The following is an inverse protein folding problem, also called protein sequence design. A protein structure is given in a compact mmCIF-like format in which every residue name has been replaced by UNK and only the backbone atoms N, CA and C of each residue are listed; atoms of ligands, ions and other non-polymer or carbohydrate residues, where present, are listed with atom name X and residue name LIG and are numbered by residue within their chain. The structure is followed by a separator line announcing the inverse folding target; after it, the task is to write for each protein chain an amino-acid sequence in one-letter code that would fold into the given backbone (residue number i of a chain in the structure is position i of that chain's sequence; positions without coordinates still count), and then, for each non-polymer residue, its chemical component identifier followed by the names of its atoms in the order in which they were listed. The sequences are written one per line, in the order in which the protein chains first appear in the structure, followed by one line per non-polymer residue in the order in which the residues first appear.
data_IF_157254705733
#
_entry.id   IF_157254705733
#
_cell.length_a   1.000
_cell.length_b   1.000
_cell.length_c   1.000
_cell.angle_alpha   90.00
_cell.angle_beta   90.00
_cell.angle_gamma   90.00
#
_symmetry.space_group_name_H-M   'P 1'
#
loop_
_entity.id
_entity.type
_entity.pdbx_description
1 polymer ?
#
# COMPACT_ATOMS: atom_id res chain seq x y z
N UNK A 1 19.72 72.87 -18.18
CA UNK A 1 18.54 71.80 -18.74
C UNK A 1 19.11 70.68 -19.24
N UNK A 2 19.72 69.74 -18.56
CA UNK A 2 20.28 68.30 -19.07
C UNK A 2 19.62 67.15 -19.09
N UNK A 3 19.45 66.28 -19.81
CA UNK A 3 19.06 64.90 -19.11
C UNK A 3 19.80 63.99 -19.29
N UNK A 4 20.05 63.51 -17.72
CA UNK A 4 20.63 62.11 -17.90
C UNK A 4 19.59 60.61 -17.90
N UNK A 5 20.23 60.56 -19.34
CA UNK A 5 19.51 58.97 -19.32
C UNK A 5 19.74 57.66 -18.28
N UNK A 6 18.90 56.91 -17.70
CA UNK A 6 19.47 55.82 -16.90
C UNK A 6 19.13 54.92 -18.08
N UNK A 7 20.43 54.18 -18.50
CA UNK A 7 19.73 52.94 -19.81
C UNK A 7 20.08 51.63 -18.64
N UNK A 8 18.77 51.13 -18.05
CA UNK A 8 18.42 49.86 -17.55
C UNK A 8 18.81 49.07 -18.40
N UNK A 9 19.92 47.71 -18.55
CA UNK A 9 20.08 46.39 -19.13
C UNK A 9 19.63 45.52 -18.04
N UNK A 10 18.41 45.02 -19.27
CA UNK A 10 17.71 43.85 -18.55
C UNK A 10 19.20 42.90 -19.13
N UNK A 11 19.31 41.56 -18.47
CA UNK A 11 20.23 40.75 -18.25
C UNK A 11 18.77 39.60 -18.28
N UNK A 12 18.15 39.61 -19.31
CA UNK A 12 17.56 38.21 -18.99
C UNK A 12 18.19 36.95 -18.62
N UNK A 13 18.13 36.17 -17.13
CA UNK A 13 18.03 34.93 -17.02
C UNK A 13 17.61 33.82 -17.86
N UNK A 14 18.40 33.18 -18.80
CA UNK A 14 17.41 32.32 -18.86
C UNK A 14 17.43 30.79 -18.33
N UNK A 15 16.58 30.43 -17.78
CA UNK A 15 16.87 29.04 -16.95
C UNK A 15 15.94 28.28 -18.03
N UNK A 16 17.30 27.55 -18.03
CA UNK A 16 17.15 26.34 -18.83
C UNK A 16 16.81 25.12 -17.59
N UNK A 17 15.47 24.99 -17.86
CA UNK A 17 14.58 24.00 -17.22
C UNK A 17 15.15 23.03 -17.91
N UNK A 18 16.40 22.09 -17.65
CA UNK A 18 16.32 20.86 -18.17
C UNK A 18 14.36 19.95 -17.89
N UNK A 19 14.19 19.84 -18.94
CA UNK A 19 13.27 18.80 -19.27
C UNK A 19 13.45 17.65 -18.16
N UNK A 20 12.51 16.73 -17.25
CA UNK A 20 12.06 15.79 -16.44
C UNK A 20 12.44 14.72 -17.95
N UNK A 21 13.21 13.99 -17.47
CA UNK A 21 13.17 13.11 -18.62
C UNK A 21 11.66 12.28 -18.12
N UNK A 22 11.02 11.41 -19.00
CA UNK A 22 9.54 11.14 -19.09
C UNK A 22 9.40 10.21 -19.10
N UNK A 23 11.00 9.33 -19.27
CA UNK A 23 11.23 7.97 -18.72
C UNK A 23 12.39 7.77 -17.76
N UNK A 24 12.05 6.94 -16.70
CA UNK A 24 12.82 6.12 -15.30
C UNK A 24 13.22 5.12 -15.72
N UNK A 25 13.75 4.44 -15.03
CA UNK A 25 14.52 3.12 -14.46
C UNK A 25 14.33 2.73 -13.32
N UNK A 26 12.92 1.19 -13.42
CA UNK A 26 12.45 1.11 -12.14
C UNK A 26 13.13 0.01 -11.35
N UNK A 27 13.38 -0.91 -12.56
CA UNK A 27 14.46 -2.01 -12.35
C UNK A 27 15.71 -2.09 -13.74
N UNK A 28 16.70 -3.00 -13.24
CA UNK A 28 17.53 -3.32 -14.40
C UNK A 28 17.12 -3.27 -15.29
N UNK A 29 17.11 -2.77 -16.57
CA UNK A 29 16.54 -2.83 -18.36
C UNK A 29 15.16 -3.14 -18.21
N UNK A 30 14.07 -2.85 -17.60
CA UNK A 30 12.89 -2.51 -17.26
C UNK A 30 12.83 -0.52 -16.96
N UNK A 31 11.83 0.24 -18.28
CA UNK A 31 11.69 1.64 -18.17
C UNK A 31 10.14 1.60 -17.63
N UNK A 32 9.94 2.86 -16.97
CA UNK A 32 8.49 3.39 -17.30
C UNK A 32 8.54 4.81 -17.94
N UNK A 33 7.31 4.66 -18.90
CA UNK A 33 7.08 5.91 -19.56
C UNK A 33 6.11 6.94 -18.82
N UNK A 34 6.14 7.71 -18.63
CA UNK A 34 5.18 8.91 -18.23
C UNK A 34 4.21 9.28 -18.75
N UNK A 35 2.98 9.15 -19.50
CA UNK A 35 2.31 9.72 -20.89
C UNK A 35 1.31 10.10 -19.89
N UNK A 36 0.97 11.62 -20.64
CA UNK A 36 -0.78 12.22 -20.91
C UNK A 36 -1.47 11.47 -21.67
N UNK A 37 -2.50 11.07 -21.33
CA UNK A 37 -3.60 9.96 -21.78
C UNK A 37 -5.01 10.74 -22.27
N UNK A 38 -4.73 11.61 -23.08
CA UNK A 38 -6.06 12.06 -23.85
C UNK A 38 -5.58 11.78 -25.71
N UNK A 39 -6.70 12.16 -26.43
CA UNK A 39 -7.00 11.98 -27.38
C UNK A 39 -5.76 12.51 -28.39
N UNK A 40 -5.09 13.57 -28.63
CA UNK A 40 -4.50 14.48 -29.01
C UNK A 40 -3.37 14.78 -28.08
N UNK A 41 -3.11 13.40 -27.44
CA UNK A 41 -2.10 13.38 -26.37
C UNK A 41 -0.55 13.36 -27.82
N UNK A 42 0.50 13.81 -27.65
CA UNK A 42 1.30 13.87 -28.75
C UNK A 42 2.57 12.61 -28.73
N UNK A 43 2.14 11.92 -27.00
CA UNK A 43 3.02 10.55 -26.88
C UNK A 43 4.40 11.51 -26.40
N UNK A 44 5.23 10.42 -26.09
CA UNK A 44 6.68 11.15 -25.48
C UNK A 44 8.02 10.52 -26.52
N UNK A 45 9.03 10.52 -26.81
CA UNK A 45 10.29 10.30 -27.12
C UNK A 45 10.96 9.90 -26.48
N UNK A 46 11.30 8.85 -26.84
CA UNK A 46 12.65 7.52 -25.84
C UNK A 46 13.78 7.44 -26.90
N UNK A 47 14.85 7.56 -26.28
CA UNK A 47 15.71 7.16 -26.63
C UNK A 47 16.48 5.77 -25.89
N UNK A 48 16.56 4.60 -26.70
CA UNK A 48 17.13 3.54 -26.35
C UNK A 48 17.95 3.41 -26.63
N UNK A 49 19.07 2.82 -25.97
CA UNK A 49 20.41 2.51 -25.91
C UNK A 49 21.07 1.06 -25.80
N UNK A 50 21.69 0.52 -26.79
CA UNK A 50 21.64 -1.07 -26.36
C UNK A 50 23.03 -1.36 -25.46
N UNK A 51 22.78 -1.88 -24.85
CA UNK A 51 23.84 -2.00 -23.45
C UNK A 51 24.93 -3.06 -24.04
N UNK A 52 26.11 -2.61 -25.00
CA UNK A 52 26.87 -3.62 -26.03
C UNK A 52 28.19 -2.48 -26.05
N UNK A 53 29.45 -3.12 -25.87
CA UNK A 53 30.46 -2.35 -26.16
C UNK A 53 30.42 -2.16 -28.31
N UNK A 54 29.65 -3.13 -28.61
CA UNK A 54 29.46 -3.06 -30.30
C UNK A 54 28.93 -1.50 -30.47
N UNK A 55 29.51 -1.18 -32.13
CA UNK A 55 28.91 0.20 -32.50
C UNK A 55 28.23 -0.23 -33.69
N UNK A 56 28.48 -1.00 -34.69
CA UNK A 56 28.46 -1.36 -35.44
C UNK A 56 27.26 -2.31 -36.02
N UNK A 57 26.31 -2.47 -37.03
CA UNK A 57 25.81 -3.51 -37.23
C UNK A 57 24.29 -3.67 -36.30
N UNK A 58 24.27 -3.40 -35.74
CA UNK A 58 22.77 -3.03 -34.43
C UNK A 58 21.63 -2.77 -35.18
N UNK A 59 20.56 -3.91 -34.90
CA UNK A 59 19.48 -3.77 -35.40
C UNK A 59 18.54 -3.93 -34.43
N UNK A 60 17.80 -3.14 -34.22
CA UNK A 60 16.27 -3.52 -33.00
C UNK A 60 14.97 -4.10 -33.73
N UNK A 61 14.02 -4.61 -32.32
CA UNK A 61 13.08 -5.33 -32.89
C UNK A 61 12.16 -5.01 -31.62
N UNK A 62 11.25 -5.25 -31.67
CA UNK A 62 10.11 -5.26 -30.78
C UNK A 62 9.22 -6.75 -30.51
N UNK A 63 8.73 -7.08 -29.45
CA UNK A 63 7.61 -7.92 -29.19
C UNK A 63 6.77 -7.66 -29.69
N UNK A 64 6.37 -6.55 -30.11
CA UNK A 64 4.83 -5.98 -30.54
C UNK A 64 4.94 -6.34 -32.09
N UNK A 65 6.08 -6.34 -32.74
CA UNK A 65 6.37 -5.97 -33.93
C UNK A 65 7.11 -6.64 -34.87
N UNK A 66 7.19 -7.39 -36.05
CA UNK A 66 7.96 -8.43 -36.77
C UNK A 66 9.04 -7.52 -37.40
N UNK A 67 8.87 -6.24 -37.82
CA UNK A 67 9.63 -5.44 -38.17
C UNK A 67 10.88 -4.80 -37.89
N UNK A 68 11.94 -4.76 -38.64
CA UNK A 68 12.71 -4.11 -38.01
C UNK A 68 12.81 -2.30 -37.61
N UNK A 69 12.76 -2.19 -36.43
CA UNK A 69 12.17 -0.88 -36.33
C UNK A 69 13.50 0.46 -36.46
N UNK A 70 15.18 0.03 -36.61
CA UNK A 70 15.76 0.61 -36.48
C UNK A 70 16.95 0.25 -36.74
N UNK A 71 18.18 0.67 -36.86
CA UNK A 71 19.51 0.29 -36.65
C UNK A 71 20.22 1.37 -35.78
N UNK A 72 21.81 0.80 -35.70
CA UNK A 72 22.02 1.53 -34.63
C UNK A 72 22.35 1.56 -33.14
N UNK A 73 23.30 1.94 -32.60
CA UNK A 73 23.27 2.01 -31.11
C UNK A 73 22.59 2.25 -30.31
N UNK A 74 21.63 3.11 -30.49
CA UNK A 74 20.62 3.65 -29.96
C UNK A 74 19.43 3.87 -31.02
N UNK A 75 17.92 3.74 -30.75
CA UNK A 75 16.93 3.48 -31.16
C UNK A 75 16.14 4.61 -30.45
N UNK A 76 15.95 5.69 -31.59
CA UNK A 76 14.40 6.93 -30.79
C UNK A 76 12.81 6.61 -31.23
N UNK A 77 12.30 6.15 -30.50
CA UNK A 77 10.73 5.97 -30.85
C UNK A 77 9.75 6.63 -30.32
N UNK A 78 8.69 7.09 -30.17
CA UNK A 78 7.21 7.83 -30.13
C UNK A 78 6.37 6.75 -29.05
N UNK A 79 6.32 7.05 -28.52
CA UNK A 79 5.97 6.12 -27.28
C UNK A 79 4.48 6.56 -27.05
N UNK A 80 3.20 6.35 -27.79
CA UNK A 80 1.59 7.21 -27.39
C UNK A 80 1.21 6.06 -26.45
N UNK A 81 0.48 4.89 -26.88
CA UNK A 81 -0.09 3.66 -26.79
C UNK A 81 1.28 2.57 -26.20
N UNK A 82 -0.20 1.22 -25.62
CA UNK A 82 0.77 0.57 -25.24
C UNK A 82 1.39 -0.70 -26.23
N UNK A 83 0.22 -0.15 -27.56
CA UNK A 83 1.21 -0.99 -29.01
C UNK A 83 2.59 -0.87 -28.89
N UNK A 84 3.26 0.50 -28.54
CA UNK A 84 4.75 1.05 -28.89
C UNK A 84 5.47 0.84 -26.97
N UNK A 85 4.59 0.02 -26.26
CA UNK A 85 5.66 -0.77 -25.16
C UNK A 85 5.74 -1.72 -25.19
N UNK A 86 6.50 -2.60 -24.22
CA UNK A 86 6.88 -4.09 -24.21
C UNK A 86 8.36 -3.70 -24.65
N UNK A 87 9.07 -5.41 -24.52
CA UNK A 87 10.25 -6.01 -25.34
C UNK A 87 11.21 -5.03 -26.06
N UNK A 88 11.50 -4.21 -26.09
CA UNK A 88 12.87 -4.13 -27.20
C UNK A 88 13.59 -4.87 -26.82
N UNK A 89 14.43 -5.24 -28.26
CA UNK A 89 15.23 -6.22 -28.07
C UNK A 89 16.66 -5.69 -29.38
N UNK A 90 17.64 -5.32 -28.85
CA UNK A 90 18.38 -4.98 -30.23
C UNK A 90 19.41 -6.31 -30.01
N UNK A 91 20.01 -6.59 -31.35
CA UNK A 91 20.66 -7.33 -31.90
C UNK A 91 21.86 -7.54 -32.81
N UNK A 92 22.62 -8.02 -33.08
CA UNK A 92 24.18 -8.30 -34.07
C UNK A 92 23.84 -9.65 -35.05
N UNK A 93 23.92 -9.36 -36.42
CA UNK A 93 24.43 -10.93 -36.87
C UNK A 93 22.91 -12.28 -36.16
N UNK A 94 21.88 -11.57 -36.16
CA UNK A 94 20.81 -12.77 -35.26
C UNK A 94 21.18 -13.05 -33.87
N UNK A 95 22.07 -12.49 -33.37
CA UNK A 95 22.70 -12.59 -31.85
C UNK A 95 21.73 -11.90 -31.09
N UNK A 96 21.01 -11.75 -29.81
CA UNK A 96 20.65 -10.81 -28.51
C UNK A 96 22.00 -9.78 -28.24
N UNK A 97 22.14 -8.78 -27.84
CA UNK A 97 23.17 -8.13 -27.37
C UNK A 97 22.32 -7.84 -25.59
N UNK A 98 21.28 -7.26 -26.07
CA UNK A 98 20.47 -6.57 -24.84
C UNK A 98 19.00 -6.45 -25.42
N UNK A 99 18.20 -6.19 -23.88
CA UNK A 99 16.86 -6.29 -23.58
C UNK A 99 16.48 -4.68 -23.26
N UNK A 100 15.13 -4.27 -23.23
CA UNK A 100 14.86 -3.36 -22.40
C UNK A 100 13.35 -3.42 -22.76
N UNK A 101 12.83 -3.37 -21.78
CA UNK A 101 11.19 -3.46 -21.39
C UNK A 101 10.57 -2.03 -21.26
N UNK A 102 9.67 -1.59 -21.86
CA UNK A 102 9.17 -0.08 -21.43
C UNK A 102 7.50 -0.63 -21.30
N UNK A 103 7.30 0.22 -19.99
CA UNK A 103 6.18 0.00 -19.14
C UNK A 103 5.18 1.41 -19.58
N UNK A 104 4.07 1.94 -19.39
CA UNK A 104 3.33 2.98 -19.33
C UNK A 104 2.94 3.08 -18.10
N UNK A 105 2.89 4.54 -17.46
CA UNK A 105 2.59 4.89 -16.58
C UNK A 105 1.38 6.19 -17.14
N UNK A 106 -0.06 6.04 -16.97
CA UNK A 106 -0.65 7.04 -18.24
C UNK A 106 -1.36 7.47 -16.73
N UNK A 107 -1.59 9.13 -17.43
CA UNK A 107 -2.23 10.47 -16.36
C UNK A 107 -3.72 10.68 -17.11
N UNK A 108 -4.21 11.08 -17.02
CA UNK A 108 -5.06 11.14 -17.34
C UNK A 108 -6.15 12.21 -16.89
N UNK A 109 -6.24 13.30 -17.84
CA UNK A 109 -6.53 14.98 -16.78
C UNK A 109 -5.61 15.31 -15.46
N UNK A 110 -4.32 15.15 -15.41
CA UNK A 110 -3.32 15.31 -14.92
C UNK A 110 -3.73 14.38 -13.64
N UNK A 111 -4.30 13.45 -13.79
CA UNK A 111 -4.29 12.19 -12.71
C UNK A 111 -3.71 11.22 -12.94
N UNK A 112 -2.95 10.46 -12.46
CA UNK A 112 -2.24 8.98 -12.64
C UNK A 112 -3.11 8.11 -12.59
N UNK A 113 -3.40 6.67 -13.21
CA UNK A 113 -4.46 5.68 -13.29
C UNK A 113 -4.67 5.08 -12.17
N UNK A 114 -5.34 4.72 -11.71
CA UNK A 114 -5.97 4.01 -10.25
C UNK A 114 -6.70 2.50 -11.14
N UNK A 115 -6.09 2.40 -12.32
CA UNK A 115 -7.07 0.70 -12.70
C UNK A 115 -6.89 -0.55 -12.26
N UNK A 116 -5.53 -0.53 -11.47
CA UNK A 116 -5.13 -2.13 -11.02
C UNK A 116 -5.63 -2.81 -9.94
N UNK A 117 -5.63 -1.16 -8.89
CA UNK A 117 -6.44 -1.20 -7.46
C UNK A 117 -7.61 -1.56 -7.08
N UNK A 118 -8.07 -1.78 -6.59
CA UNK A 118 -9.67 -1.65 -6.03
C UNK A 118 -9.70 -0.27 -5.09
N UNK A 119 -10.09 0.94 -5.06
CA UNK A 119 -10.50 1.45 -3.86
C UNK A 119 -11.52 0.70 -3.20
N UNK A 120 -10.91 1.37 -1.68
CA UNK A 120 -11.56 0.54 -0.38
C UNK A 120 -12.47 1.96 0.36
N UNK A 121 -13.85 2.25 0.34
CA UNK A 121 -14.28 3.55 0.67
C UNK A 121 -14.43 3.49 2.02
N UNK A 122 -13.50 3.65 2.90
CA UNK A 122 -13.47 4.19 4.11
C UNK A 122 -13.32 5.73 4.86
N UNK A 123 -13.21 6.58 4.27
CA UNK A 123 -13.04 7.75 4.22
C UNK A 123 -13.29 8.61 3.00
N UNK A 124 -13.69 10.07 3.03
CA UNK A 124 -13.33 10.69 1.98
C UNK A 124 -12.40 10.43 1.38
N UNK A 125 -11.04 10.19 1.77
CA UNK A 125 -9.84 9.88 0.64
C UNK A 125 -10.01 8.93 -0.07
N UNK A 126 -9.06 8.81 -1.02
CA UNK A 126 -8.80 7.04 -1.98
C UNK A 126 -8.31 6.74 -1.20
N UNK A 127 -8.73 5.35 -0.66
CA UNK A 127 -7.53 4.29 0.02
C UNK A 127 -7.33 3.09 -0.86
N UNK A 128 -6.56 2.82 -1.54
CA UNK A 128 -6.02 1.79 -1.84
C UNK A 128 -5.23 1.01 -1.22
N UNK A 129 -4.63 0.76 -0.49
CA UNK A 129 -3.44 -0.01 0.79
C UNK A 129 -3.93 0.44 2.17
N UNK A 130 -4.17 -0.84 2.46
CA UNK A 130 -4.60 -0.57 4.03
C UNK A 130 -3.42 -1.56 4.99
N UNK A 131 -3.33 -0.58 5.65
CA UNK A 131 -1.77 -1.58 7.08
C UNK A 131 -2.91 -1.68 8.66
N UNK A 132 -2.30 -2.48 8.59
CA UNK A 132 -2.75 -3.05 10.27
C UNK A 132 -1.59 -3.33 11.07
N UNK A 133 -1.44 -2.80 12.61
CA UNK A 133 -0.32 -3.35 13.37
C UNK A 133 -0.98 -4.16 14.23
N UNK A 134 -0.52 -5.26 15.16
CA UNK A 134 -1.10 -5.88 15.96
C UNK A 134 -0.79 -5.39 17.39
N UNK A 135 0.37 -4.90 16.99
CA UNK A 135 1.36 -4.22 18.31
C UNK A 135 2.19 -3.58 18.19
N UNK A 136 3.18 -2.72 18.77
CA UNK A 136 3.99 -1.87 18.80
C UNK A 136 5.64 -2.53 18.80
N UNK A 137 5.55 -4.06 18.04
CA UNK A 137 6.97 -4.20 18.05
C UNK A 137 7.11 -3.53 16.24
N UNK A 138 7.19 -2.89 15.49
CA UNK A 138 7.53 -2.32 14.09
C UNK A 138 6.89 -3.41 13.14
N UNK A 139 5.92 -4.30 13.35
CA UNK A 139 5.82 -5.60 12.65
C UNK A 139 4.36 -5.30 12.15
N UNK A 140 3.76 -4.64 11.03
CA UNK A 140 2.73 -4.27 10.30
C UNK A 140 2.20 -5.31 8.77
N UNK A 141 1.21 -5.63 8.83
CA UNK A 141 0.64 -6.38 7.38
C UNK A 141 0.06 -5.05 6.80
N UNK A 142 0.38 -5.15 5.70
CA UNK A 142 -0.28 -4.43 4.47
C UNK A 142 -1.07 -5.10 3.47
N UNK A 143 -2.39 -4.52 3.26
CA UNK A 143 -3.07 -5.56 2.12
C UNK A 143 -3.92 -5.06 1.10
N UNK A 144 -3.91 -5.03 -0.16
CA UNK A 144 -4.71 -4.73 -1.16
C UNK A 144 -5.56 -5.42 -1.86
N UNK A 145 -6.42 -4.62 -2.74
CA UNK A 145 -7.96 -5.83 -3.65
C UNK A 145 -7.43 -5.84 -4.68
N UNK A 146 -7.56 -6.39 -5.84
CA UNK A 146 -7.98 -5.88 -6.98
C UNK A 146 -9.17 -7.20 -8.24
N UNK A 147 -9.34 -6.93 -8.76
CA UNK A 147 -10.03 -7.52 -9.58
C UNK A 147 -9.42 -8.87 -10.69
N UNK A 148 -8.03 -7.84 -11.15
CA UNK A 148 -7.20 -9.05 -12.12
C UNK A 148 -6.81 -10.34 -11.72
N UNK A 149 -6.46 -10.96 -12.46
CA UNK A 149 -6.25 -12.41 -11.89
C UNK A 149 -5.24 -13.01 -12.60
N UNK A 150 -4.90 -12.58 -13.61
CA UNK A 150 -3.74 -12.61 -14.92
C UNK A 150 -2.84 -11.71 -15.18
N UNK A 151 -1.17 -12.15 -15.10
CA UNK A 151 0.05 -10.81 -15.60
C UNK A 151 -0.03 -9.63 -14.88
N UNK A 152 0.11 -9.86 -13.87
CA UNK A 152 -0.15 -8.86 -12.20
C UNK A 152 1.03 -9.38 -11.50
N UNK A 153 2.60 -7.99 -11.71
CA UNK A 153 3.21 -8.10 -11.10
C UNK A 153 3.31 -7.08 -9.90
N UNK A 154 3.75 -7.56 -8.23
CA UNK A 154 3.88 -6.48 -7.58
C UNK A 154 5.05 -6.49 -7.04
N UNK A 155 5.97 -5.11 -6.83
CA UNK A 155 6.74 -4.69 -6.16
C UNK A 155 6.17 -4.20 -4.73
N UNK A 156 7.45 -4.06 -3.80
CA UNK A 156 6.62 -3.30 -2.83
C UNK A 156 8.37 -3.33 -2.19
N UNK A 157 7.91 -1.34 -1.71
CA UNK A 157 9.24 -1.02 -0.93
C UNK A 157 8.79 -0.19 0.04
N UNK A 158 9.59 0.27 1.14
CA UNK A 158 9.29 0.80 2.37
C UNK A 158 10.28 1.27 2.95
N UNK A 159 10.30 2.60 3.61
CA UNK A 159 11.05 3.48 4.32
C UNK A 159 10.37 4.64 5.08
N UNK A 160 11.50 4.61 6.07
CA UNK A 160 10.84 5.62 7.94
C UNK A 160 11.57 6.52 7.19
N UNK A 161 10.52 7.63 7.07
CA UNK A 161 10.91 9.09 6.41
C UNK A 161 11.95 9.07 5.10
N UNK A 162 11.66 10.26 4.34
CA UNK A 162 12.74 10.86 3.22
C UNK A 162 14.34 10.15 2.87
N UNK A 163 14.75 10.29 4.75
CA UNK A 163 15.86 10.07 4.50
C UNK A 163 16.98 8.50 4.73
N UNK A 164 15.79 7.66 5.19
CA UNK A 164 16.49 6.06 5.69
C UNK A 164 15.29 5.00 4.42
N UNK A 165 16.16 4.89 3.36
CA UNK A 165 15.56 3.61 2.59
C UNK A 165 16.03 2.62 3.44
N UNK A 166 16.75 2.05 4.54
CA UNK A 166 16.68 0.89 4.76
C UNK A 166 16.22 0.07 6.67
N UNK A 167 15.00 1.30 6.44
CA UNK A 167 14.48 1.28 8.21
C UNK A 167 13.37 0.52 7.85
N UNK A 168 12.46 0.10 7.00
CA UNK A 168 11.72 -0.93 6.56
C UNK A 168 11.75 -2.31 6.29
N UNK A 169 11.82 -3.64 6.07
CA UNK A 169 11.70 -4.64 5.49
C UNK A 169 10.69 -5.53 5.16
N UNK A 170 10.44 -5.69 4.39
CA UNK A 170 9.21 -6.15 4.03
C UNK A 170 9.31 -7.53 2.82
N UNK A 171 8.86 -8.59 3.67
CA UNK A 171 8.53 -9.59 2.78
C UNK A 171 8.18 -10.13 1.25
N UNK A 172 7.73 -11.55 0.91
CA UNK A 172 7.13 -11.32 -0.23
C UNK A 172 5.77 -10.81 -0.29
N UNK A 173 5.22 -10.45 -1.67
CA UNK A 173 4.03 -10.74 -1.60
C UNK A 173 3.03 -11.55 -1.68
N UNK A 174 2.10 -12.15 -0.96
CA UNK A 174 1.07 -13.44 -0.61
C UNK A 174 -0.15 -13.28 -1.29
N UNK A 175 -0.93 -13.87 -1.93
CA UNK A 175 -1.99 -14.75 -2.47
C UNK A 175 -3.00 -14.65 -1.10
N UNK A 176 -3.88 -13.93 -0.62
CA UNK A 176 -4.80 -14.61 0.28
C UNK A 176 -5.62 -15.51 0.07
N UNK A 177 -5.89 -16.36 0.93
CA UNK A 177 -6.91 -17.16 0.22
C UNK A 177 -8.72 -16.96 0.30
N UNK A 178 -8.67 -15.79 1.20
CA UNK A 178 -9.84 -14.83 1.35
C UNK A 178 -10.22 -14.17 -0.04
N UNK A 179 -11.14 -14.33 -0.66
CA UNK A 179 -11.90 -13.56 -1.25
C UNK A 179 -12.59 -12.44 -0.80
N UNK A 180 -12.25 -11.14 -1.03
CA UNK A 180 -13.44 -10.05 -0.29
C UNK A 180 -14.40 -10.03 -1.77
N UNK A 181 -15.59 -9.92 -1.22
CA UNK A 181 -16.91 -9.54 -2.14
C UNK A 181 -17.14 -7.91 -1.74
N UNK A 182 -16.89 -7.20 -2.39
CA UNK A 182 -17.39 -5.73 -2.54
C UNK A 182 -18.11 -5.42 -3.70
N UNK A 183 -19.08 -4.50 -3.31
CA UNK A 183 -20.35 -4.21 -4.71
C UNK A 183 -20.63 -5.53 -5.50
N UNK A 184 -20.51 -6.83 -4.91
CA UNK A 184 -21.26 -7.86 -5.48
C UNK A 184 -20.36 -7.96 -5.99
N UNK A 185 -18.98 -7.80 -6.11
CA UNK A 185 -17.91 -8.48 -7.39
C UNK A 185 -16.98 -8.73 -6.05
N UNK A 186 -16.38 -10.25 -6.36
CA UNK A 186 -15.15 -10.56 -5.47
C UNK A 186 -13.95 -10.03 -5.72
N UNK A 187 -12.85 -9.95 -4.92
CA UNK A 187 -11.50 -9.55 -5.62
C UNK A 187 -10.26 -10.59 -4.31
N UNK A 188 -9.75 -10.74 -5.10
CA UNK A 188 -8.30 -11.03 -4.93
C UNK A 188 -7.64 -10.16 -3.79
N UNK A 189 -7.07 -10.99 -2.99
CA UNK A 189 -6.09 -9.59 -1.84
C UNK A 189 -5.32 -9.98 -1.38
N UNK A 190 -4.29 -9.43 -1.73
CA UNK A 190 -2.63 -9.28 -1.63
C UNK A 190 -2.15 -9.18 -0.11
N UNK A 191 -1.47 -9.68 0.29
CA UNK A 191 -0.94 -9.32 1.56
C UNK A 191 0.76 -9.00 1.60
N UNK A 192 1.14 -8.21 2.22
CA UNK A 192 2.55 -8.65 2.90
C UNK A 192 3.18 -8.01 4.05
N UNK A 193 3.86 -8.70 4.28
CA UNK A 193 4.27 -8.62 5.65
C UNK A 193 4.87 -7.41 6.07
N UNK A 194 5.44 -6.44 6.69
CA UNK A 194 7.05 -5.80 6.92
C UNK A 194 7.15 -5.86 8.42
N UNK A 195 8.78 -5.44 8.16
CA UNK A 195 9.38 -5.06 10.09
C UNK A 195 10.17 -3.88 9.76
N UNK A 196 9.87 -3.27 10.47
CA UNK A 196 10.89 -1.98 11.38
C UNK A 196 12.01 -2.54 11.57
N UNK A 197 13.43 -1.91 10.99
CA UNK A 197 14.44 -2.76 11.43
C UNK A 197 15.02 -2.32 13.31
N UNK A 198 15.27 -1.14 13.02
CA UNK A 198 15.65 -0.34 14.68
C UNK A 198 14.29 -0.11 15.64
N UNK A 199 13.00 -0.77 15.78
CA UNK A 199 12.15 -0.05 15.90
C UNK A 199 12.22 -0.29 18.01
N UNK A 200 11.81 0.72 17.68
CA UNK A 200 11.41 1.24 19.64
C UNK A 200 10.05 1.42 19.61
N UNK A 201 9.02 0.46 20.67
CA UNK A 201 8.07 0.20 20.77
C UNK A 201 7.64 1.37 22.01
N UNK A 202 8.12 1.84 23.00
CA UNK A 202 7.84 2.48 23.75
C UNK A 202 8.51 3.90 23.44
N UNK A 203 8.64 4.43 22.31
CA UNK A 203 9.23 5.96 21.46
C UNK A 203 7.98 6.11 20.65
N UNK A 204 7.88 7.48 21.02
CA UNK A 204 7.44 8.67 20.07
C UNK A 204 7.45 8.60 19.27
N UNK A 205 6.64 7.95 17.76
CA UNK A 205 7.01 8.06 16.66
C UNK A 205 7.01 9.69 15.94
N UNK A 206 8.11 10.00 15.47
CA UNK A 206 8.43 11.43 14.36
C UNK A 206 8.31 11.32 13.07
N UNK A 207 8.73 10.43 12.62
CA UNK A 207 8.79 10.04 11.17
C UNK A 207 7.67 8.87 10.54
N UNK A 208 6.82 9.31 9.88
CA UNK A 208 5.48 8.36 9.17
C UNK A 208 6.54 7.30 8.50
N UNK A 209 6.35 6.14 8.21
CA UNK A 209 6.24 4.47 7.52
C UNK A 209 5.80 5.13 6.15
N UNK A 210 6.11 5.10 4.93
CA UNK A 210 6.09 5.12 3.87
C UNK A 210 6.06 3.95 3.56
N UNK A 211 5.07 3.19 2.63
CA UNK A 211 5.03 2.14 1.79
C UNK A 211 4.70 2.14 0.46
N UNK A 212 5.15 2.00 -0.43
CA UNK A 212 5.02 2.42 -1.83
C UNK A 212 4.72 0.98 -2.38
N UNK A 213 3.64 0.66 -3.56
CA UNK A 213 3.45 -0.60 -4.25
C UNK A 213 3.31 -0.60 -5.69
N UNK A 214 4.84 -0.73 -6.01
CA UNK A 214 4.12 -0.88 -7.25
C UNK A 214 3.38 -1.96 -8.09
N UNK A 215 2.62 -1.67 -9.46
CA UNK A 215 1.53 -2.76 -9.41
C UNK A 215 1.65 -2.79 -11.12
N UNK A 216 2.51 -3.83 -11.72
CA UNK A 216 2.70 -4.01 -13.32
C UNK A 216 1.50 -4.97 -13.74
N UNK A 217 0.48 -4.12 -14.62
CA UNK A 217 -0.50 -5.41 -15.14
C UNK A 217 -0.41 -5.66 -16.71
N UNK A 218 0.34 -6.50 -17.46
CA UNK A 218 0.56 -6.12 -18.69
C UNK A 218 1.47 -5.20 -18.72
N UNK A 219 1.68 -4.35 -19.91
CA UNK A 219 2.34 -3.39 -19.76
C UNK A 219 2.22 -1.79 -19.21
N UNK A 220 1.22 -2.15 -18.59
CA UNK A 220 0.62 -0.87 -17.57
C UNK A 220 1.21 -0.85 -15.97
N UNK A 221 2.04 -0.36 -15.69
CA UNK A 221 2.41 0.59 -14.23
C UNK A 221 1.85 1.40 -13.98
N UNK A 222 1.39 1.35 -12.37
CA UNK A 222 0.62 2.08 -11.65
C UNK A 222 1.72 2.20 -10.25
N UNK A 223 1.61 2.76 -9.20
CA UNK A 223 2.20 2.70 -7.91
C UNK A 223 1.01 3.55 -6.61
N UNK A 224 1.42 2.88 -6.09
CA UNK A 224 0.03 3.12 -4.93
C UNK A 224 0.84 3.68 -3.44
N UNK A 225 0.69 4.49 -2.76
CA UNK A 225 1.41 5.12 -1.76
C UNK A 225 0.65 5.09 -0.25
N UNK A 226 0.87 4.34 0.53
CA UNK A 226 0.67 4.57 1.89
C UNK A 226 1.30 5.56 3.11
N UNK A 227 0.93 6.55 3.65
CA UNK A 227 2.10 6.79 4.93
C UNK A 227 1.28 6.83 5.90
N UNK A 228 1.76 6.34 6.84
CA UNK A 228 1.45 5.96 8.27
C UNK A 228 2.57 5.80 9.59
N UNK A 229 1.60 6.33 10.71
CA UNK A 229 2.10 5.72 12.26
C UNK A 229 2.13 4.43 12.35
N UNK A 230 2.68 3.81 13.15
CA UNK A 230 2.44 2.52 13.52
C UNK A 230 0.90 2.69 14.60
N UNK A 231 1.50 3.83 15.58
CA UNK A 231 0.65 3.80 16.72
C UNK A 231 -1.13 4.33 15.77
N UNK A 232 -1.60 4.65 14.65
CA UNK A 232 -2.33 4.85 13.90
C UNK A 232 -3.20 3.58 13.17
N UNK A 233 -2.33 2.88 12.91
CA UNK A 233 -2.77 1.64 12.60
C UNK A 233 -2.67 0.50 13.57
N UNK A 234 -2.65 0.64 14.42
CA UNK A 234 -2.97 -0.66 15.59
C UNK A 234 -4.33 -0.71 15.38
N UNK A 235 -4.40 -2.51 15.37
CA UNK A 235 -5.29 -3.14 15.84
C UNK A 235 -4.98 -4.75 16.49
N UNK A 236 -5.49 -4.15 17.58
CA UNK A 236 -5.08 -5.54 18.75
C UNK A 236 -5.81 -6.75 17.98
N UNK A 237 -5.64 -7.83 18.55
CA UNK A 237 -6.36 -9.55 18.29
C UNK A 237 -7.22 -9.45 19.44
N UNK A 238 -8.24 -10.01 18.94
CA UNK A 238 -9.37 -10.16 20.04
C UNK A 238 -8.68 -10.20 21.43
N UNK A 239 -9.15 -10.46 22.41
CA UNK A 239 -9.13 -11.26 23.70
C UNK A 239 -9.33 -12.71 24.06
N UNK A 240 -8.27 -13.21 24.54
CA UNK A 240 -8.21 -14.24 24.90
C UNK A 240 -9.03 -14.84 26.19
N UNK A 241 -9.14 -16.51 25.90
CA UNK A 241 -9.65 -17.19 27.35
C UNK A 241 -11.30 -16.81 27.70
N UNK A 242 -12.07 -16.38 27.00
CA UNK A 242 -13.08 -16.07 27.51
C UNK A 242 -13.80 -16.61 28.70
N UNK A 243 -14.16 -16.18 29.36
CA UNK A 243 -14.52 -16.86 31.36
C UNK A 243 -15.83 -16.62 31.80
N UNK A 244 -17.10 -17.40 31.69
CA UNK A 244 -18.44 -17.15 32.43
C UNK A 244 -18.40 -17.62 33.79
N UNK A 245 -18.70 -16.67 34.98
CA UNK A 245 -18.31 -16.97 36.25
C UNK A 245 -20.05 -17.52 36.90
N UNK A 246 -20.64 -17.87 36.66
CA UNK A 246 -22.32 -17.48 37.53
C UNK A 246 -22.48 -17.08 38.49
N UNK A 247 -22.67 -16.06 38.81
CA UNK A 247 -22.87 -15.52 40.67
C UNK A 247 -24.17 -15.77 41.17
N UNK A 248 -24.00 -16.46 42.63
CA UNK A 248 -24.89 -17.07 42.70
C UNK A 248 -26.51 -16.16 43.18
N UNK A 249 -27.46 -17.07 42.82
CA UNK A 249 -28.81 -16.01 43.30
C UNK A 249 -29.03 -14.56 42.50
N UNK A 250 -28.33 -14.62 41.39
CA UNK A 250 -28.37 -13.58 40.44
C UNK A 250 -28.31 -13.90 38.67
N UNK A 251 -29.01 -12.65 37.91
CA UNK A 251 -28.74 -12.99 36.37
C UNK A 251 -27.11 -12.51 36.13
N UNK A 252 -26.50 -12.07 37.05
CA UNK A 252 -25.30 -11.17 36.58
C UNK A 252 -23.94 -12.41 36.66
N UNK A 253 -23.35 -12.30 36.01
CA UNK A 253 -22.09 -12.98 35.72
C UNK A 253 -20.96 -12.71 35.38
N UNK A 254 -19.97 -12.90 36.10
CA UNK A 254 -18.67 -12.51 36.13
C UNK A 254 -18.15 -12.69 34.56
N UNK A 255 -17.53 -12.59 33.71
CA UNK A 255 -16.85 -12.31 32.66
C UNK A 255 -15.14 -12.30 32.96
N UNK A 256 -14.61 -12.86 32.55
CA UNK A 256 -13.08 -12.68 32.60
C UNK A 256 -12.25 -13.11 31.68
N UNK A 257 -11.29 -12.63 31.13
CA UNK A 257 -10.66 -12.57 29.92
C UNK A 257 -9.25 -12.28 30.33
N UNK A 258 -8.32 -13.10 28.58
CA UNK A 258 -6.65 -12.34 28.88
C UNK A 258 -6.30 -11.30 27.65
N UNK A 259 -5.22 -10.88 28.05
CA UNK A 259 -4.83 -9.55 26.98
C UNK A 259 -4.11 -10.90 25.67
N UNK A 260 -4.29 -10.27 24.33
CA UNK A 260 -3.74 -11.17 23.60
C UNK A 260 -2.58 -11.20 24.03
N UNK A 261 -2.02 -12.85 22.97
CA UNK A 261 -0.46 -13.32 23.37
C UNK A 261 0.36 -12.39 22.02
N UNK A 262 -0.53 -11.66 21.60
CA UNK A 262 0.47 -10.88 20.37
C UNK A 262 0.42 -9.58 20.60
N UNK A 263 -0.03 -9.34 21.83
CA UNK A 263 -0.03 -7.39 22.46
C UNK A 263 1.37 -7.17 23.34
N UNK A 264 1.71 -5.88 22.66
CA UNK A 264 2.97 -5.42 23.17
C UNK A 264 3.07 -5.45 24.67
N UNK A 265 4.25 -6.14 25.22
CA UNK A 265 4.37 -6.12 27.38
C UNK A 265 5.59 -5.36 26.88
N UNK A 266 5.68 -4.95 28.25
CA UNK A 266 4.81 -5.50 29.60
C UNK A 266 3.28 -4.24 29.55
N UNK A 267 2.28 -5.21 29.99
CA UNK A 267 1.35 -4.47 29.44
C UNK A 267 1.09 -3.59 30.83
N UNK A 268 1.78 -3.15 31.77
CA UNK A 268 1.81 -1.88 32.62
C UNK A 268 1.94 -0.64 32.29
N UNK A 269 2.89 -0.81 30.46
CA UNK A 269 3.13 0.18 29.74
C UNK A 269 1.82 0.21 28.67
N UNK A 270 1.45 -0.81 28.17
CA UNK A 270 0.91 -1.05 26.89
C UNK A 270 -0.46 -1.48 27.56
N UNK A 271 -1.29 -0.61 28.22
CA UNK A 271 -2.52 -1.15 28.70
C UNK A 271 -3.61 -1.17 27.60
N UNK A 272 -4.15 -1.97 27.78
CA UNK A 272 -5.88 -2.12 26.58
C UNK A 272 -6.88 -1.85 27.34
N UNK A 273 -7.68 -1.16 26.52
CA UNK A 273 -8.85 -0.61 27.36
C UNK A 273 -10.18 -2.03 26.64
N UNK A 274 -11.05 -2.27 27.54
CA UNK A 274 -11.64 -3.42 26.82
C UNK A 274 -13.61 -2.88 26.74
N UNK A 275 -14.21 -3.01 25.84
CA UNK A 275 -15.64 -2.76 25.43
C UNK A 275 -16.86 -4.22 25.75
N UNK A 276 -17.57 -4.00 26.63
CA UNK A 276 -18.55 -5.68 26.71
C UNK A 276 -19.59 -5.30 25.93
N UNK A 277 -20.13 -5.67 25.29
CA UNK A 277 -21.28 -5.98 24.50
C UNK A 277 -22.66 -7.31 25.01
N UNK A 278 -23.90 -6.89 24.94
CA UNK A 278 -24.38 -8.29 25.34
C UNK A 278 -25.57 -8.11 24.03
N UNK A 279 -25.38 -9.26 23.41
CA UNK A 279 -26.05 -9.71 22.18
C UNK A 279 -27.21 -10.26 22.42
N UNK A 280 -28.42 -9.59 22.37
CA UNK A 280 -29.58 -11.18 22.89
C UNK A 280 -29.92 -11.39 21.32
N UNK A 281 -31.03 -12.69 21.02
CA UNK A 281 -31.32 -13.72 20.39
C UNK A 281 -31.50 -13.01 18.98
N UNK A 282 -32.43 -12.21 19.15
CA UNK A 282 -32.34 -11.15 17.41
C UNK A 282 -31.85 -10.45 16.97
N UNK A 283 -30.40 -10.58 17.27
CA UNK A 283 -28.92 -9.85 16.61
C UNK A 283 -29.47 -8.23 17.30
N UNK A 284 -30.21 -8.14 17.79
CA UNK A 284 -30.72 -6.62 18.83
C UNK A 284 -29.47 -6.26 19.97
N UNK A 285 -28.49 -5.42 19.35
CA UNK A 285 -27.72 -5.26 20.37
C UNK A 285 -28.41 -4.09 21.35
N UNK A 286 -27.70 -4.12 22.48
CA UNK A 286 -28.33 -3.48 23.17
C UNK A 286 -27.21 -2.54 23.05
N UNK A 287 -27.70 -0.85 23.37
CA UNK A 287 -26.79 0.18 22.91
C UNK A 287 -26.09 0.43 23.92
N UNK A 288 -25.85 -0.31 25.33
CA UNK A 288 -25.34 -0.09 26.55
C UNK A 288 -24.06 -0.55 26.20
N UNK A 289 -22.65 -0.10 26.00
CA UNK A 289 -21.18 -0.65 25.98
C UNK A 289 -20.31 -0.60 27.44
N UNK A 290 -20.54 -1.06 28.21
CA UNK A 290 -19.55 -1.44 29.15
C UNK A 290 -18.01 -1.29 29.29
N UNK A 291 -17.45 -0.40 28.94
CA UNK A 291 -15.93 -0.40 28.73
C UNK A 291 -15.16 -0.24 30.04
N UNK A 292 -13.96 -0.60 30.17
CA UNK A 292 -13.17 -1.32 31.16
C UNK A 292 -11.86 -1.61 30.86
N UNK A 293 -11.03 -0.67 32.05
CA UNK A 293 -9.58 -1.24 32.03
C UNK A 293 -9.12 -2.85 32.25
N UNK A 294 -9.97 -3.15 33.26
CA UNK A 294 -9.62 -4.37 34.02
C UNK A 294 -9.82 -5.75 33.11
N UNK A 295 -9.55 -6.58 33.26
CA UNK A 295 -9.83 -8.20 32.68
C UNK A 295 -10.62 -8.87 33.23
N UNK A 296 -11.74 -8.15 33.78
CA UNK A 296 -13.15 -8.64 34.06
C UNK A 296 -14.28 -7.66 34.43
N UNK A 297 -15.32 -8.08 34.41
CA UNK A 297 -16.43 -7.23 34.13
C UNK A 297 -17.82 -8.31 35.10
N UNK A 298 -18.32 -7.76 35.70
CA UNK A 298 -19.93 -7.85 35.93
C UNK A 298 -20.98 -7.81 35.12
N UNK A 299 -21.23 -8.85 34.26
CA UNK A 299 -22.92 -8.23 33.04
C UNK A 299 -23.93 -9.09 33.19
N UNK A 300 -25.38 -8.43 32.86
CA UNK A 300 -26.18 -9.15 33.38
C UNK A 300 -26.43 -10.09 32.09
N UNK A 301 -26.77 -11.72 31.66
CA UNK A 301 -26.84 -12.43 31.08
C UNK A 301 -28.03 -13.24 30.95
N UNK A 302 -28.69 -12.93 29.39
CA UNK A 302 -29.58 -13.50 29.36
C UNK A 302 -29.93 -14.74 28.79
N UNK A 303 -30.39 -15.70 29.03
CA UNK A 303 -30.57 -16.90 28.47
C UNK A 303 -30.55 -16.88 26.93
N UNK A 304 -29.64 -17.57 26.02
CA UNK A 304 -29.72 -17.42 24.60
C UNK A 304 -29.28 -16.12 24.27
N UNK A 305 -28.45 -15.53 25.00
CA UNK A 305 -27.46 -14.44 25.01
C UNK A 305 -26.22 -14.79 24.70
N UNK A 306 -25.52 -13.83 23.69
CA UNK A 306 -23.88 -13.53 23.70
C UNK A 306 -23.34 -12.62 24.66
N UNK A 307 -21.94 -13.10 25.11
CA UNK A 307 -21.30 -11.91 25.32
C UNK A 307 -20.07 -11.55 24.24
N UNK A 308 -19.99 -10.40 24.30
CA UNK A 308 -18.82 -10.20 23.03
C UNK A 308 -17.92 -9.40 24.17
N UNK A 309 -16.47 -9.36 23.50
CA UNK A 309 -15.77 -8.52 24.23
C UNK A 309 -14.61 -8.18 22.70
N UNK A 310 -14.09 -6.53 23.14
CA UNK A 310 -13.09 -6.57 21.96
C UNK A 310 -12.07 -5.13 22.98
N UNK A 311 -10.99 -5.29 22.11
CA UNK A 311 -10.12 -4.41 22.84
C UNK A 311 -9.50 -3.38 21.99
N UNK A 312 -8.79 -2.47 22.71
CA UNK A 312 -8.61 -1.11 22.38
C UNK A 312 -7.32 -1.01 22.48
N UNK A 313 -6.08 -0.12 22.05
CA UNK A 313 -5.25 0.55 23.09
C UNK A 313 -5.79 2.15 23.54
N UNK A 314 -5.65 1.80 25.46
CA UNK A 314 -5.87 2.54 26.26
C UNK A 314 -6.23 4.53 25.58
N UNK A 315 -4.57 4.18 26.10
CA UNK A 315 -3.95 5.89 25.77
C UNK A 315 -4.26 7.00 24.05
N UNK A 316 -4.27 5.86 23.63
CA UNK A 316 -4.25 6.07 22.04
C UNK A 316 -5.79 5.40 21.55
N UNK A 317 -6.78 6.03 20.44
CA UNK A 317 -7.60 5.48 19.64
C UNK A 317 -7.21 5.33 18.34
N UNK A 318 -6.64 4.32 18.54
CA UNK A 318 -6.17 3.41 16.98
C UNK A 318 -7.89 2.78 17.15
N UNK A 319 -7.46 1.08 16.43
CA UNK A 319 -9.03 0.31 15.74
C UNK A 319 -8.90 -0.60 16.78
N UNK A 320 -10.34 -0.71 16.99
CA UNK A 320 -10.65 -1.97 17.88
C UNK A 320 -10.37 -3.60 17.29
N UNK A 321 -10.02 -4.39 18.05
CA UNK A 321 -10.16 -5.48 18.12
C UNK A 321 -11.22 -6.14 17.30
N UNK A 322 -11.27 -7.63 16.98
CA UNK A 322 -12.69 -7.94 16.53
C UNK A 322 -13.25 -8.53 17.92
N UNK A 323 -14.61 -8.71 17.63
CA UNK A 323 -14.79 -9.51 19.05
C UNK A 323 -14.55 -11.02 19.41
N UNK A 324 -14.10 -11.47 20.58
CA UNK A 324 -13.89 -12.64 21.40
C UNK A 324 -15.61 -12.48 21.82
N UNK A 325 -16.44 -13.74 21.56
CA UNK A 325 -17.32 -14.17 22.30
C UNK A 325 -17.81 -15.62 22.39
N UNK A 326 -18.46 -15.26 23.94
CA UNK A 326 -19.13 -16.02 24.30
C UNK A 326 -20.52 -16.58 25.34
N UNK A 327 -20.98 -17.93 24.85
CA UNK A 327 -22.83 -18.00 24.65
C UNK A 327 -23.14 -18.10 26.73
N UNK A 328 -24.50 -17.12 26.86
CA UNK A 328 -24.89 -17.56 28.26
C UNK A 328 -25.28 -18.60 28.04
N UNK A 329 -25.55 -19.79 28.65
CA UNK A 329 -25.71 -20.56 29.19
C UNK A 329 -27.61 -20.21 30.32
#
# INVERSE_FOLDING_TARGET
MHPQQLVISWFSLVLLASPLMAIWELEKDVYVVELDWHPDAPGEMVVLTCHTPEEDDIAWTSAQSSEVLGSGKTLTIQVKEFGDAGQYTCHKGGKVLSRSLLLIHKKEDGIWSTDILKEQKESKNKIFLKCEAKNYSGRFTCWWLTAISTDLKFSVKSSRGFSDPQGVTCGAVTLSAERVRVDNRDYKKYTVECQEGSACPSAEESLPIEVVVDAIHKLKYENYTSSFFIRDIIKPDPPTNLQLKPLKNSRHVEVSWEYPDTWSTPHSYFSLTFCIQAQGKNNREKKDRLCVDKTSAKVVCHKDAKIRVQARDRYYSSSWSDWASVSCS
#
